data_IF_225489594959
#
_entry.id   IF_225489594959
#
_cell.length_a   1.000
_cell.length_b   1.000
_cell.length_c   1.000
_cell.angle_alpha   90.00
_cell.angle_beta   90.00
_cell.angle_gamma   90.00
#
_symmetry.space_group_name_H-M   'P 1'
#
loop_
_entity.id
_entity.type
_entity.pdbx_description
1 polymer ?
#
# COMPACT_ATOMS: atom_id res chain seq x y z
N UNK A 1 -29.92 6.02 25.40
CA UNK A 1 -29.06 4.01 25.21
C UNK A 1 -29.84 3.38 24.02
N UNK A 2 -29.01 3.64 23.20
CA UNK A 2 -28.83 2.56 21.71
C UNK A 2 -28.13 3.11 20.43
N UNK A 3 -26.48 2.76 21.06
CA UNK A 3 -26.23 2.19 19.57
C UNK A 3 -24.75 0.96 19.50
N UNK A 4 -25.08 0.32 20.60
CA UNK A 4 -24.45 -1.19 20.05
C UNK A 4 -24.79 -1.84 18.92
N UNK A 5 -25.82 -2.21 18.91
CA UNK A 5 -26.13 -2.79 17.82
C UNK A 5 -25.80 -2.53 15.99
N UNK A 6 -25.54 -1.28 16.02
CA UNK A 6 -25.03 -0.74 14.54
C UNK A 6 -23.49 -0.91 14.89
N UNK A 7 -22.73 -1.11 15.82
CA UNK A 7 -21.09 -1.38 16.08
C UNK A 7 -21.04 -2.45 15.73
N UNK A 8 -21.99 -3.90 15.90
CA UNK A 8 -21.88 -4.43 16.11
C UNK A 8 -21.52 -5.75 14.64
N UNK A 9 -22.82 -4.85 13.80
CA UNK A 9 -23.11 -5.49 12.29
C UNK A 9 -21.78 -5.07 11.75
N UNK A 10 -20.99 -3.82 11.31
CA UNK A 10 -20.17 -3.17 10.83
C UNK A 10 -18.63 -3.62 11.40
N UNK A 11 -18.75 -4.26 12.57
CA UNK A 11 -17.46 -5.27 13.17
C UNK A 11 -17.55 -6.55 12.11
N UNK A 12 -18.50 -7.10 12.35
CA UNK A 12 -19.20 -8.45 11.54
C UNK A 12 -18.66 -8.26 10.14
N UNK A 13 -19.02 -7.56 9.17
CA UNK A 13 -19.11 -7.08 7.70
C UNK A 13 -17.50 -6.75 7.44
N UNK A 14 -16.79 -5.81 8.42
CA UNK A 14 -15.25 -5.87 8.50
C UNK A 14 -14.65 -7.21 8.36
N UNK A 15 -14.90 -7.54 9.29
CA UNK A 15 -14.41 -9.51 9.43
C UNK A 15 -14.61 -10.37 8.26
N UNK A 16 -15.81 -10.21 7.96
CA UNK A 16 -15.99 -10.96 6.69
C UNK A 16 -15.13 -10.48 5.48
N UNK A 17 -15.14 -9.28 4.98
CA UNK A 17 -14.50 -8.74 4.05
C UNK A 17 -12.88 -9.05 4.50
N UNK A 18 -12.40 -9.37 5.80
CA UNK A 18 -10.78 -9.49 5.94
C UNK A 18 -10.83 -10.95 5.61
N UNK A 19 -11.74 -11.69 6.36
CA UNK A 19 -11.81 -13.08 5.55
C UNK A 19 -11.57 -13.64 4.29
N UNK A 20 -12.26 -12.74 3.71
CA UNK A 20 -12.96 -12.97 2.39
C UNK A 20 -11.08 -12.48 1.83
N UNK A 21 -10.66 -11.42 1.73
CA UNK A 21 -9.46 -10.85 1.31
C UNK A 21 -8.54 -11.37 1.60
N UNK A 22 -8.04 -12.35 3.10
CA UNK A 22 -7.22 -13.03 3.48
C UNK A 22 -7.59 -14.54 2.52
N UNK A 23 -8.44 -14.94 2.37
CA UNK A 23 -8.98 -16.19 1.64
C UNK A 23 -8.31 -16.05 -0.02
N UNK A 24 -8.75 -14.75 -0.15
CA UNK A 24 -8.35 -14.47 -1.76
C UNK A 24 -6.87 -14.05 -1.92
N UNK A 25 -6.30 -13.55 -1.15
CA UNK A 25 -4.55 -13.35 -0.68
C UNK A 25 -3.85 -14.31 -1.26
N UNK A 26 -4.44 -15.79 -1.09
CA UNK A 26 -3.92 -16.88 -1.69
C UNK A 26 -2.44 -16.65 -1.31
N UNK A 27 -1.43 -16.28 -0.94
CA UNK A 27 -0.22 -16.10 -0.75
C UNK A 27 0.41 -17.07 -0.25
N UNK A 28 1.85 -16.78 -0.53
CA UNK A 28 2.73 -18.29 -0.14
C UNK A 28 3.73 -17.46 0.97
N UNK A 29 4.29 -18.46 1.54
CA UNK A 29 6.16 -18.11 1.99
C UNK A 29 6.89 -17.75 1.03
N UNK A 30 7.47 -16.38 1.37
CA UNK A 30 8.16 -16.23 -0.24
C UNK A 30 7.76 -15.26 -0.80
N UNK A 31 6.64 -15.11 -0.61
CA UNK A 31 5.71 -14.06 -1.85
C UNK A 31 6.16 -12.93 -1.67
N UNK A 32 6.70 -11.84 -2.70
CA UNK A 32 6.92 -10.26 -2.47
C UNK A 32 5.42 -9.46 -2.65
N UNK A 33 5.34 -8.46 -1.71
CA UNK A 33 4.20 -8.14 -1.37
C UNK A 33 4.56 -6.71 -1.14
N UNK A 34 3.56 -5.48 -0.98
CA UNK A 34 3.86 -4.37 -0.90
C UNK A 34 2.76 -4.05 0.79
N UNK A 35 3.71 -3.55 1.75
CA UNK A 35 3.05 -3.48 3.21
C UNK A 35 2.93 -2.06 3.55
N UNK A 36 1.58 -1.47 4.15
CA UNK A 36 1.38 -0.57 4.57
C UNK A 36 0.93 0.05 5.91
N UNK A 37 1.14 1.27 6.49
CA UNK A 37 1.09 1.39 7.87
C UNK A 37 -0.03 2.32 8.34
N UNK A 38 -0.44 2.10 9.09
CA UNK A 38 -1.85 2.58 9.66
C UNK A 38 -1.27 3.64 10.67
N UNK A 39 0.28 3.96 11.10
CA UNK A 39 0.56 4.68 12.14
C UNK A 39 0.64 6.21 11.54
N UNK A 40 0.71 7.10 12.81
CA UNK A 40 0.68 8.80 11.98
C UNK A 40 1.82 8.23 11.31
N UNK A 41 1.93 9.56 10.35
CA UNK A 41 2.94 9.79 9.46
C UNK A 41 3.60 9.02 8.72
N UNK A 42 2.91 7.73 8.74
CA UNK A 42 3.22 6.63 7.40
C UNK A 42 1.94 6.14 6.58
N UNK A 43 0.73 6.26 6.65
CA UNK A 43 -0.62 6.61 6.48
C UNK A 43 -0.02 7.02 4.74
N UNK A 44 -0.42 6.43 3.65
CA UNK A 44 -0.25 6.34 2.20
C UNK A 44 1.19 5.49 1.67
N UNK A 45 1.68 5.50 2.70
CA UNK A 45 3.47 4.96 2.30
C UNK A 45 3.02 3.41 1.85
N UNK A 46 3.99 2.62 0.80
CA UNK A 46 3.72 0.88 0.73
C UNK A 46 5.04 0.92 0.59
N UNK A 47 5.31 -0.01 1.51
CA UNK A 47 6.97 -0.70 1.37
C UNK A 47 6.90 -2.24 0.98
N UNK A 48 7.79 -1.99 0.07
CA UNK A 48 7.93 -3.48 -0.46
C UNK A 48 8.98 -4.25 0.33
N UNK A 49 8.27 -5.84 0.63
CA UNK A 49 8.16 -6.83 1.71
C UNK A 49 8.43 -8.59 1.11
N UNK A 50 8.68 -9.10 2.29
CA UNK A 50 8.73 -10.23 1.66
C UNK A 50 7.72 -11.06 2.57
N UNK A 51 6.55 -12.23 2.28
CA UNK A 51 6.02 -12.53 3.39
C UNK A 51 7.03 -13.99 4.00
N UNK A 52 7.04 -13.98 5.35
CA UNK A 52 7.88 -14.84 5.81
C UNK A 52 6.83 -15.72 6.82
N UNK A 53 5.77 -15.74 6.97
CA UNK A 53 4.38 -16.47 8.03
C UNK A 53 3.26 -16.12 7.44
N UNK A 54 2.46 -16.78 7.06
CA UNK A 54 0.82 -16.23 7.50
C UNK A 54 0.33 -17.06 8.39
N UNK A 55 -1.07 -16.21 9.02
CA UNK A 55 -1.58 -17.06 10.10
C UNK A 55 -2.08 -18.08 9.71
N UNK A 56 -2.02 -19.29 10.13
CA UNK A 56 -2.65 -20.77 10.07
C UNK A 56 -4.23 -20.38 10.02
N UNK A 57 -4.51 -21.05 8.78
CA UNK A 57 -6.59 -21.05 9.03
C UNK A 57 -7.33 -20.99 10.52
N UNK A 58 -6.22 -21.71 11.06
CA UNK A 58 -7.27 -21.49 12.90
C UNK A 58 -7.34 -20.61 13.28
N UNK A 59 -6.02 -19.51 12.90
CA UNK A 59 -5.99 -18.49 13.73
C UNK A 59 -6.78 -17.39 12.84
N UNK A 60 -7.27 -17.50 11.39
CA UNK A 60 -8.02 -17.16 11.16
C UNK A 60 -9.63 -16.45 12.05
N UNK A 61 -9.91 -17.41 12.71
CA UNK A 61 -10.67 -17.13 13.41
C UNK A 61 -11.02 -16.73 14.82
N UNK A 62 -9.75 -15.86 15.19
CA UNK A 62 -8.96 -15.11 16.17
C UNK A 62 -9.21 -13.68 15.76
N UNK A 63 -9.59 -13.47 17.07
CA UNK A 63 -10.40 -11.29 16.62
C UNK A 63 -9.17 -10.53 15.93
N UNK A 64 -7.88 -11.34 15.33
CA UNK A 64 -6.99 -10.38 15.23
C UNK A 64 -5.43 -11.27 14.21
N UNK A 65 -6.37 -11.82 12.78
CA UNK A 65 -4.88 -12.30 12.56
C UNK A 65 -3.47 -11.77 12.52
N UNK A 66 -2.67 -12.30 12.19
CA UNK A 66 -1.76 -11.48 11.87
C UNK A 66 -0.26 -11.78 10.98
N UNK A 67 -0.02 -11.72 9.56
CA UNK A 67 1.52 -11.82 9.03
C UNK A 67 2.68 -11.64 9.34
N UNK A 68 3.70 -12.28 9.36
CA UNK A 68 4.80 -11.72 9.73
C UNK A 68 5.55 -11.71 8.32
N UNK A 69 6.24 -10.62 8.10
CA UNK A 69 7.03 -10.11 7.14
C UNK A 69 8.14 -9.64 7.00
N UNK A 70 8.87 -9.33 6.30
CA UNK A 70 10.61 -8.83 6.38
C UNK A 70 10.19 -8.18 4.95
N UNK A 71 10.53 -6.30 5.49
CA UNK A 71 11.07 -5.36 4.63
C UNK A 71 12.24 -5.82 3.51
N UNK A 72 11.88 -5.00 2.84
CA UNK A 72 13.36 -5.26 1.58
C UNK A 72 14.16 -4.06 2.11
N UNK A 73 13.43 -2.78 2.40
CA UNK A 73 15.00 -1.99 2.04
C UNK A 73 14.68 -0.77 4.01
N UNK A 74 13.80 -1.78 4.71
CA UNK A 74 13.35 -0.99 6.05
C UNK A 74 14.67 -1.98 6.65
N UNK A 75 14.95 -0.96 7.42
CA UNK A 75 16.49 -1.95 8.76
C UNK A 75 16.11 -1.54 9.78
N UNK A 76 16.71 -2.49 11.29
CA UNK A 76 16.43 -2.15 12.55
C UNK A 76 17.29 -1.48 13.03
N UNK A 77 17.03 -0.82 14.21
CA UNK A 77 17.41 0.30 14.51
C UNK A 77 19.35 0.74 14.72
N UNK A 78 19.61 -0.78 15.08
CA UNK A 78 20.97 -1.07 14.90
C UNK A 78 21.88 -1.34 13.92
N UNK A 79 20.80 -1.52 12.51
CA UNK A 79 21.11 -1.74 11.55
C UNK A 79 21.75 -2.99 10.96
N UNK A 80 21.34 -3.69 11.97
CA UNK A 80 22.12 -5.08 11.42
C UNK A 80 21.21 -6.22 10.60
N UNK A 81 19.97 -6.00 10.43
CA UNK A 81 19.39 -6.63 9.96
C UNK A 81 18.13 -5.94 9.40
N UNK A 82 17.13 -6.51 8.54
CA UNK A 82 16.23 -5.90 7.89
C UNK A 82 14.98 -6.28 8.90
N UNK A 83 14.17 -5.03 8.98
CA UNK A 83 13.40 -5.35 10.10
C UNK A 83 12.11 -6.33 9.29
N UNK A 84 11.65 -6.98 10.67
CA UNK A 84 10.74 -8.42 10.62
C UNK A 84 9.37 -7.94 10.99
N UNK A 85 8.33 -7.40 10.73
CA UNK A 85 7.66 -6.77 11.59
C UNK A 85 5.81 -8.12 11.90
N UNK A 86 5.11 -7.90 12.90
CA UNK A 86 3.42 -8.73 12.21
C UNK A 86 2.44 -7.78 12.65
N UNK A 87 2.59 -7.50 11.03
CA UNK A 87 1.21 -6.68 10.42
C UNK A 87 -0.16 -7.39 10.15
N UNK A 88 -1.14 -6.60 10.22
CA UNK A 88 -2.32 -6.94 9.55
C UNK A 88 -2.39 -7.28 7.89
N UNK A 89 -2.89 -8.37 7.91
CA UNK A 89 -2.78 -9.16 6.54
C UNK A 89 -4.29 -7.78 5.86
N UNK A 90 -5.14 -6.86 6.23
CA UNK A 90 -5.51 -5.76 5.78
C UNK A 90 -4.54 -4.80 4.50
N UNK A 91 -2.90 -4.98 5.90
CA UNK A 91 -2.33 -3.85 5.24
C UNK A 91 -1.42 -4.36 4.28
N UNK A 92 -1.87 -5.81 3.51
CA UNK A 92 -0.52 -5.84 2.68
C UNK A 92 -1.78 -6.21 1.24
N UNK A 93 -0.66 -6.06 0.49
CA UNK A 93 -1.27 -6.27 -0.78
C UNK A 93 0.08 -7.08 -1.75
N UNK A 94 -0.76 -7.45 -3.34
CA UNK A 94 0.57 -8.14 -4.42
C UNK A 94 1.50 -6.87 -4.76
N UNK A 95 2.47 -6.97 -5.30
CA UNK A 95 3.28 -6.03 -6.10
C UNK A 95 2.28 -5.64 -7.09
N UNK A 96 2.09 -4.11 -7.50
CA UNK A 96 1.20 -3.62 -8.56
C UNK A 96 1.95 -4.50 -9.57
N UNK A 97 1.12 -4.41 -10.64
CA UNK A 97 1.64 -4.68 -12.02
C UNK A 97 3.17 -4.00 -12.77
N UNK A 98 3.85 -4.36 -13.71
CA UNK A 98 5.03 -3.55 -14.20
C UNK A 98 4.66 -2.39 -14.31
N UNK A 99 5.02 -1.66 -14.73
CA UNK A 99 4.78 -0.31 -15.46
C UNK A 99 5.40 -0.38 -16.74
N UNK A 100 4.61 -0.20 -17.76
CA UNK A 100 5.48 -0.58 -19.17
C UNK A 100 6.69 1.14 -19.24
N UNK A 101 7.29 1.08 -19.80
CA UNK A 101 8.14 2.37 -20.23
C UNK A 101 7.64 3.55 -21.43
N UNK A 102 6.30 3.13 -21.64
CA UNK A 102 5.57 4.32 -21.69
C UNK A 102 5.18 4.81 -21.20
N UNK A 103 4.05 4.48 -20.00
CA UNK A 103 3.78 4.90 -18.92
C UNK A 103 4.37 5.95 -17.93
N UNK A 104 5.87 5.18 -18.01
CA UNK A 104 6.82 6.15 -17.03
C UNK A 104 7.09 7.56 -18.03
N UNK A 105 6.72 7.61 -19.33
CA UNK A 105 6.71 8.62 -19.96
C UNK A 105 6.04 10.11 -20.41
N UNK A 106 4.49 9.96 -19.79
CA UNK A 106 3.53 10.43 -19.70
C UNK A 106 2.15 11.00 -18.74
N UNK A 107 3.10 11.00 -17.55
CA UNK A 107 2.29 11.70 -16.50
C UNK A 107 1.44 13.15 -17.05
N UNK A 108 0.69 12.94 -16.35
CA UNK A 108 -0.08 14.64 -16.98
C UNK A 108 -0.61 15.02 -15.96
N UNK A 109 -0.86 16.42 -15.17
CA UNK A 109 -1.74 17.09 -13.92
C UNK A 109 -2.79 16.63 -13.92
N UNK A 110 -2.86 15.93 -12.56
CA UNK A 110 -3.43 15.75 -11.95
C UNK A 110 -3.91 13.99 -11.95
N UNK A 111 -2.89 13.41 -12.40
CA UNK A 111 -2.21 11.99 -12.62
C UNK A 111 -1.87 11.05 -11.14
N UNK A 112 -2.93 10.19 -10.37
CA UNK A 112 -2.51 9.61 -9.26
C UNK A 112 -0.98 8.45 -9.77
N UNK A 113 -0.18 8.99 -9.25
CA UNK A 113 1.04 8.68 -8.93
C UNK A 113 1.53 7.92 -7.37
N UNK A 114 2.32 6.55 -7.69
CA UNK A 114 2.94 6.24 -6.18
C UNK A 114 4.38 6.69 -6.90
N UNK A 115 5.12 7.78 -5.97
CA UNK A 115 6.07 7.78 -5.80
C UNK A 115 7.49 7.30 -4.94
N UNK A 116 8.65 7.33 -5.08
CA UNK A 116 9.49 6.51 -4.48
C UNK A 116 10.32 7.55 -3.80
N UNK A 117 10.18 7.31 -2.50
CA UNK A 117 10.81 8.48 -1.43
C UNK A 117 10.87 7.65 -0.34
N UNK A 118 12.19 7.87 0.79
CA UNK A 118 11.95 7.35 1.95
C UNK A 118 11.80 5.63 2.12
N UNK A 119 11.95 5.26 1.25
CA UNK A 119 12.69 3.65 0.89
C UNK A 119 11.01 2.84 0.81
N UNK A 120 9.51 3.88 0.66
CA UNK A 120 8.46 3.27 0.09
C UNK A 120 7.76 4.22 -0.67
N UNK A 121 6.57 3.73 -1.34
CA UNK A 121 5.51 4.23 -2.53
C UNK A 121 4.36 5.11 -2.29
N UNK A 122 4.80 6.23 -2.60
CA UNK A 122 3.94 7.74 -1.64
C UNK A 122 3.22 7.96 -2.68
N UNK A 123 1.83 7.54 -2.15
CA UNK A 123 0.41 7.90 -3.05
C UNK A 123 0.56 9.48 -3.24
N UNK A 124 0.75 9.83 -4.27
CA UNK A 124 0.73 11.53 -4.43
C UNK A 124 -0.28 11.72 -5.62
N UNK A 125 -0.46 13.35 -6.02
CA UNK A 125 -1.04 13.50 -7.02
C UNK A 125 0.01 14.76 -8.14
N UNK A 126 -0.18 14.41 -9.12
CA UNK A 126 0.95 15.09 -10.23
C UNK A 126 0.21 16.90 -10.53
N UNK A 127 0.62 17.50 -9.69
CA UNK A 127 0.46 19.33 -9.54
C UNK A 127 1.34 19.74 -10.68
N UNK A 128 2.34 19.23 -10.98
CA UNK A 128 2.83 20.10 -12.38
C UNK A 128 3.72 18.86 -13.05
N UNK A 129 3.73 19.40 -14.85
CA UNK A 129 4.79 18.73 -15.64
C UNK A 129 6.02 19.69 -15.42
N UNK A 130 7.31 18.99 -15.59
CA UNK A 130 8.63 19.72 -15.54
C UNK A 130 9.58 19.54 -16.98
N UNK A 131 10.57 20.21 -17.37
CA UNK A 131 11.43 19.86 -18.42
C UNK A 131 11.97 18.48 -18.19
N UNK A 132 12.65 17.64 -18.82
CA UNK A 132 13.33 16.65 -18.62
C UNK A 132 13.25 15.57 -17.89
N UNK A 133 11.83 15.57 -18.49
CA UNK A 133 10.86 14.09 -17.63
C UNK A 133 10.70 14.31 -16.03
N UNK A 134 10.83 15.17 -15.48
CA UNK A 134 10.63 15.49 -14.27
C UNK A 134 8.82 15.83 -14.10
N UNK A 135 8.63 15.75 -12.73
CA UNK A 135 7.36 16.05 -12.08
C UNK A 135 6.83 16.33 -10.64
N UNK A 136 6.24 17.39 -10.26
CA UNK A 136 6.09 18.05 -9.39
C UNK A 136 5.10 17.05 -8.26
N UNK A 137 5.17 16.52 -7.53
CA UNK A 137 3.68 15.47 -6.72
C UNK A 137 3.45 16.37 -5.86
N UNK A 138 2.70 16.55 -5.58
CA UNK A 138 1.36 17.04 -3.94
C UNK A 138 1.40 15.28 -3.42
N UNK A 139 1.65 15.86 -2.08
CA UNK A 139 0.66 14.77 -1.12
C UNK A 139 -0.02 14.92 -0.36
N UNK A 140 -1.48 14.18 0.16
CA UNK A 140 -2.48 14.82 0.82
C UNK A 140 -1.99 14.55 1.81
N UNK A 141 -1.24 13.27 2.69
CA UNK A 141 -0.43 12.81 4.10
C UNK A 141 0.88 12.26 3.97
N UNK A 142 1.40 12.88 5.06
CA UNK A 142 1.39 14.32 5.64
C UNK A 142 1.54 15.99 4.06
N UNK A 143 0.49 16.69 3.87
CA UNK A 143 0.64 17.80 2.73
C UNK A 143 1.89 17.96 2.67
N UNK A 144 2.65 17.68 1.50
CA UNK A 144 3.96 18.12 1.00
C UNK A 144 4.02 17.87 -0.34
N UNK A 145 4.62 18.65 -0.79
CA UNK A 145 4.77 19.27 -2.78
C UNK A 145 6.59 18.86 -2.72
N UNK A 146 6.90 17.83 -3.35
CA UNK A 146 8.38 17.54 -4.08
C UNK A 146 8.32 16.93 -5.61
N UNK A 147 9.44 17.45 -6.06
CA UNK A 147 10.19 17.03 -7.29
C UNK A 147 10.45 15.84 -7.93
N UNK A 148 9.90 14.93 -8.44
CA UNK A 148 10.74 13.85 -8.92
C UNK A 148 11.20 13.51 -10.41
N UNK A 149 12.00 12.57 -10.66
CA UNK A 149 11.88 11.85 -12.16
C UNK A 149 11.15 11.06 -12.14
N UNK A 150 10.90 11.25 -13.35
CA UNK A 150 9.83 9.97 -13.89
C UNK A 150 10.27 8.48 -13.88
N UNK A 151 11.76 7.92 -13.22
CA UNK A 151 11.76 6.96 -13.35
C UNK A 151 11.79 6.24 -11.63
N UNK A 152 11.24 7.01 -10.79
CA UNK A 152 11.32 7.29 -9.34
C UNK A 152 9.91 7.26 -9.25
N UNK A 153 8.72 7.71 -10.19
CA UNK A 153 7.07 7.41 -10.60
C UNK A 153 6.93 6.33 -11.02
N UNK A 154 5.54 5.94 -10.35
CA UNK A 154 4.73 5.16 -11.45
C UNK A 154 3.50 5.08 -11.28
N UNK A 155 2.44 4.96 -12.18
CA UNK A 155 0.88 4.92 -12.21
C UNK A 155 0.31 4.58 -10.94
N UNK A 156 -0.27 4.87 -10.06
CA UNK A 156 -0.94 4.56 -8.81
C UNK A 156 -2.08 3.50 -9.07
N UNK A 157 -2.86 2.31 -8.23
CA UNK A 157 -3.34 1.21 -8.55
C UNK A 157 -3.63 0.81 -6.80
N UNK A 158 -4.97 1.23 -7.50
CA UNK A 158 -5.75 0.35 -5.99
C UNK A 158 -5.83 -1.33 -5.80
N UNK A 159 -5.62 -1.92 -4.78
CA UNK A 159 -5.60 -3.31 -4.53
C UNK A 159 -7.37 -3.09 -3.98
N UNK A 160 -8.25 -3.91 -5.32
CA UNK A 160 -9.60 -4.12 -4.72
C UNK A 160 -9.93 -4.88 -4.64
N UNK A 161 -10.82 -5.65 -4.08
CA UNK A 161 -11.24 -7.26 -4.02
C UNK A 161 -10.78 -8.06 -5.23
N UNK A 162 -9.03 -7.85 -4.67
CA UNK A 162 -8.35 -9.27 -5.30
C UNK A 162 -7.81 -8.68 -6.62
N UNK A 163 -8.19 -7.66 -7.17
CA UNK A 163 -7.75 -7.01 -8.28
C UNK A 163 -7.31 -5.29 -8.22
N UNK A 164 -5.91 -5.66 -8.85
CA UNK A 164 -5.76 -4.03 -9.47
C UNK A 164 -6.59 -3.11 -10.03
N UNK A 165 -6.84 -2.15 -9.61
CA UNK A 165 -8.06 -0.83 -10.60
C UNK A 165 -7.12 0.30 -10.67
N UNK A 166 -7.28 1.10 -11.81
CA UNK A 166 -6.57 2.50 -11.66
C UNK A 166 -7.48 3.56 -11.45
N UNK A 167 -7.29 4.42 -10.35
CA UNK A 167 -8.20 5.42 -9.44
C UNK A 167 -8.59 6.29 -10.87
N UNK A 168 -10.22 6.61 -11.05
CA UNK A 168 -10.51 8.00 -11.84
C UNK A 168 -10.50 8.58 -11.35
N UNK A 169 -9.45 9.89 -12.08
CA UNK A 169 -9.11 11.34 -11.90
C UNK A 169 -10.88 12.22 -11.68
N UNK A 170 -10.94 12.56 -10.21
CA UNK A 170 -11.98 13.55 -10.55
C UNK A 170 -11.46 14.70 -11.24
N UNK A 171 -11.88 14.68 -12.04
CA UNK A 171 -11.73 16.65 -12.59
C UNK A 171 -13.12 17.04 -11.81
N UNK A 172 -12.16 18.42 -11.15
CA UNK A 172 -13.16 19.25 -9.94
C UNK A 172 -13.20 20.19 -11.34
#
# INVERSE_FOLDING_TARGET
MVDSDSDDLKGLQNQQKLNQRLEALQFSGGEEVEVSSNEDGFGGAWYAATIVHLPPKSALKKKRPKAVVQYKTLITDDGSAHLIESVDPALIRPTPPPTNTEDLKAFEVNDAVDANYRDGWWTGTVAKVLEDSRFRVYFDNPPDVLDFDGKDLRPHFDWIDGKWVRPVVKQV
#
